data_IF_909291492128
#
_entry.id   IF_909291492128
#
_cell.length_a   1.000
_cell.length_b   1.000
_cell.length_c   1.000
_cell.angle_alpha   90.00
_cell.angle_beta   90.00
_cell.angle_gamma   90.00
#
_symmetry.space_group_name_H-M   'P 1'
#
loop_
_entity.id
_entity.type
_entity.pdbx_description
1 polymer ?
#
# COMPACT_ATOMS: atom_id res chain seq x y z
N UNK A 1 -17.06 3.31 2.90
CA UNK A 1 -16.90 3.72 1.18
C UNK A 1 -18.30 3.95 0.60
N UNK A 2 -18.36 4.86 0.03
CA UNK A 2 -19.24 5.17 -0.30
C UNK A 2 -19.54 4.41 -2.21
N UNK A 3 -19.69 3.10 -2.16
CA UNK A 3 -19.70 2.56 -3.37
C UNK A 3 -20.43 2.88 -4.42
N UNK A 4 -20.47 2.99 -5.64
CA UNK A 4 -21.62 3.86 -6.79
C UNK A 4 -22.89 2.42 -6.70
N UNK A 5 -23.87 3.48 -6.32
CA UNK A 5 -25.13 2.64 -7.04
C UNK A 5 -25.13 1.52 -8.01
N UNK A 6 -24.59 2.02 -8.92
CA UNK A 6 -24.00 0.85 -10.53
C UNK A 6 -23.38 0.09 -9.78
N UNK A 7 -22.16 -0.30 -9.28
CA UNK A 7 -21.52 -1.38 -9.05
C UNK A 7 -22.44 -2.31 -8.19
N UNK A 8 -23.50 -1.68 -7.00
CA UNK A 8 -24.10 -2.61 -6.41
C UNK A 8 -25.45 -3.69 -7.53
N UNK A 9 -25.80 -2.33 -8.50
CA UNK A 9 -26.48 -2.94 -9.04
C UNK A 9 -26.10 -4.14 -9.99
N UNK A 10 -24.89 -4.14 -10.54
CA UNK A 10 -23.52 -4.65 -11.45
C UNK A 10 -23.58 -6.46 -10.55
N UNK A 11 -23.44 -6.48 -9.67
CA UNK A 11 -22.74 -7.53 -8.48
C UNK A 11 -24.44 -8.45 -8.12
N UNK A 12 -25.50 -7.31 -7.92
CA UNK A 12 -26.58 -7.96 -8.12
C UNK A 12 -27.25 -8.48 -9.26
N UNK A 13 -27.10 -8.12 -10.55
CA UNK A 13 -27.57 -8.93 -11.69
C UNK A 13 -26.17 -9.89 -11.81
N UNK A 14 -24.72 -9.98 -11.47
CA UNK A 14 -24.40 -11.19 -11.54
C UNK A 14 -25.15 -12.14 -10.65
N UNK A 15 -25.08 -12.11 -9.62
CA UNK A 15 -25.81 -13.32 -8.35
C UNK A 15 -26.54 -13.38 -8.97
N UNK A 16 -27.90 -13.07 -9.04
CA UNK A 16 -29.19 -13.51 -9.57
C UNK A 16 -28.91 -14.47 -11.26
N UNK A 17 -28.14 -13.68 -12.02
CA UNK A 17 -27.93 -14.58 -12.96
C UNK A 17 -27.60 -15.77 -12.98
N UNK A 18 -26.25 -15.83 -12.38
CA UNK A 18 -25.15 -16.80 -11.93
C UNK A 18 -25.17 -17.79 -10.88
N UNK A 19 -25.29 -17.75 -9.73
CA UNK A 19 -25.54 -17.87 -8.32
C UNK A 19 -26.75 -18.62 -8.10
N UNK A 20 -26.79 -19.74 -7.21
CA UNK A 20 -28.03 -20.01 -6.53
C UNK A 20 -27.81 -19.47 -4.67
N UNK A 21 -29.33 -19.77 -4.26
CA UNK A 21 -29.21 -19.06 -2.86
C UNK A 21 -28.41 -19.06 -2.21
N UNK A 22 -28.06 -20.72 -1.82
CA UNK A 22 -27.28 -21.25 -0.99
C UNK A 22 -25.60 -21.25 -1.32
N UNK A 23 -25.31 -20.62 -2.52
CA UNK A 23 -23.89 -20.19 -3.37
C UNK A 23 -23.66 -18.64 -3.30
N UNK A 24 -24.29 -17.82 -2.93
CA UNK A 24 -24.81 -16.49 -2.67
C UNK A 24 -24.30 -16.48 -1.14
N UNK A 25 -25.28 -17.18 0.25
CA UNK A 25 -24.52 -17.31 1.30
C UNK A 25 -23.59 -17.83 1.34
N UNK A 26 -22.87 -18.28 0.89
CA UNK A 26 -21.56 -19.55 1.22
C UNK A 26 -20.81 -18.22 0.98
N UNK A 27 -20.70 -17.70 -0.59
CA UNK A 27 -19.54 -16.61 -0.83
C UNK A 27 -19.92 -15.35 0.44
N UNK A 28 -21.19 -14.74 0.97
CA UNK A 28 -20.82 -13.79 2.01
C UNK A 28 -20.70 -14.11 3.02
N UNK A 29 -20.38 -15.62 3.72
CA UNK A 29 -20.02 -15.83 4.80
C UNK A 29 -18.31 -16.07 4.70
N UNK A 30 -17.84 -16.25 3.92
CA UNK A 30 -16.37 -15.74 3.52
C UNK A 30 -15.70 -14.08 4.12
N UNK A 31 -16.85 -13.24 4.11
CA UNK A 31 -16.65 -11.98 3.98
C UNK A 31 -17.21 -11.45 5.55
N UNK A 32 -18.24 -12.22 5.85
CA UNK A 32 -19.20 -12.10 7.27
C UNK A 32 -19.34 -13.43 7.91
N UNK A 33 -18.37 -13.63 8.75
CA UNK A 33 -18.51 -15.00 9.29
C UNK A 33 -20.21 -15.58 10.22
N UNK A 34 -20.24 -16.17 9.93
CA UNK A 34 -21.50 -16.78 10.60
C UNK A 34 -22.71 -16.20 10.32
N UNK A 35 -22.80 -15.55 8.92
CA UNK A 35 -23.47 -15.25 8.30
C UNK A 35 -25.00 -15.61 8.05
N UNK A 36 -25.88 -15.37 8.57
CA UNK A 36 -27.46 -16.04 8.54
C UNK A 36 -28.66 -15.22 7.68
N UNK A 37 -28.88 -15.37 6.11
CA UNK A 37 -29.33 -15.05 5.69
C UNK A 37 -31.47 -14.98 6.37
N UNK A 38 -31.84 -15.89 6.59
CA UNK A 38 -33.11 -16.10 7.26
C UNK A 38 -32.92 -15.16 8.38
N UNK A 39 -32.53 -15.14 9.05
CA UNK A 39 -31.90 -14.01 10.78
C UNK A 39 -32.06 -12.53 9.88
N UNK A 40 -31.18 -12.51 8.82
CA UNK A 40 -30.96 -10.90 8.28
C UNK A 40 -32.21 -10.28 7.42
N UNK A 41 -32.73 -11.38 6.84
CA UNK A 41 -34.27 -11.38 5.97
C UNK A 41 -35.34 -11.15 6.89
N UNK A 42 -35.02 -11.53 8.07
CA UNK A 42 -36.51 -11.55 9.16
C UNK A 42 -37.67 -12.87 8.37
N UNK A 43 -36.82 -13.41 7.10
CA UNK A 43 -38.33 -14.32 6.42
C UNK A 43 -37.66 -15.88 7.55
N UNK A 44 -38.77 -16.29 7.89
CA UNK A 44 -38.54 -17.64 8.61
C UNK A 44 -38.03 -18.93 7.78
N UNK A 45 -37.09 -19.98 8.33
CA UNK A 45 -36.72 -20.96 7.57
C UNK A 45 -37.29 -22.07 6.81
N UNK A 46 -38.50 -22.54 7.69
CA UNK A 46 -39.35 -22.66 6.38
C UNK A 46 -39.71 -22.09 4.99
N UNK A 47 -39.38 -21.10 4.68
CA UNK A 47 -39.84 -20.02 3.76
C UNK A 47 -38.93 -19.77 2.54
N UNK A 48 -38.55 -20.01 1.47
CA UNK A 48 -37.91 -19.80 0.32
C UNK A 48 -37.60 -18.81 0.23
N UNK A 49 -36.08 -18.11 0.28
CA UNK A 49 -36.15 -16.71 -0.25
C UNK A 49 -35.58 -17.07 -1.73
N UNK A 50 -36.36 -16.05 -2.28
CA UNK A 50 -36.11 -15.46 -3.82
C UNK A 50 -34.64 -15.25 -4.24
N UNK A 51 -34.09 -15.57 -5.09
CA UNK A 51 -32.58 -14.60 -5.71
C UNK A 51 -32.45 -13.63 -5.46
N UNK A 52 -33.70 -13.04 -5.85
CA UNK A 52 -33.71 -11.12 -5.82
C UNK A 52 -33.31 -10.84 -4.32
N UNK A 53 -34.39 -11.11 -3.36
CA UNK A 53 -34.40 -10.48 -2.52
C UNK A 53 -33.47 -11.28 -1.35
N UNK A 54 -32.72 -12.57 -1.63
CA UNK A 54 -31.52 -12.59 -0.98
C UNK A 54 -30.75 -12.02 -1.41
N UNK A 55 -29.96 -11.61 -2.85
CA UNK A 55 -28.77 -10.97 -3.47
C UNK A 55 -29.10 -9.35 -2.99
N UNK A 56 -30.33 -8.92 -2.21
CA UNK A 56 -30.86 -7.54 -2.00
C UNK A 56 -30.37 -7.15 -0.75
N UNK A 57 -30.63 -8.39 -0.12
CA UNK A 57 -30.39 -8.56 1.51
C UNK A 57 -28.81 -8.61 1.76
N UNK A 58 -28.26 -9.23 0.96
CA UNK A 58 -26.75 -9.82 0.90
C UNK A 58 -26.05 -8.43 0.99
N UNK A 59 -26.61 -7.74 0.05
CA UNK A 59 -25.42 -6.42 -0.87
C UNK A 59 -25.90 -5.64 0.23
N UNK A 60 -27.15 -5.02 0.75
CA UNK A 60 -27.35 -4.54 2.11
C UNK A 60 -26.56 -4.21 3.19
N UNK A 61 -26.38 -5.32 3.62
CA UNK A 61 -25.73 -6.16 4.95
C UNK A 61 -23.92 -5.54 4.33
N UNK A 62 -23.74 -6.16 3.64
CA UNK A 62 -22.31 -5.91 3.34
C UNK A 62 -21.89 -4.18 3.37
N UNK A 63 -23.06 -3.82 2.40
CA UNK A 63 -22.63 -2.44 2.61
C UNK A 63 -22.38 -1.12 3.61
N UNK A 64 -23.51 -2.30 4.78
CA UNK A 64 -23.91 -1.35 5.58
C UNK A 64 -22.55 -1.77 7.01
N UNK A 65 -21.87 -2.88 6.72
CA UNK A 65 -20.60 -3.38 7.52
C UNK A 65 -19.36 -2.90 6.89
N UNK A 66 -19.69 -2.42 5.53
CA UNK A 66 -18.15 -1.86 4.82
C UNK A 66 -17.22 -2.73 4.29
N UNK A 67 -17.98 -4.19 3.99
CA UNK A 67 -17.32 -5.27 3.06
C UNK A 67 -17.20 -5.22 1.57
N UNK A 68 -17.86 -3.87 1.06
CA UNK A 68 -18.21 -4.30 -0.42
C UNK A 68 -16.33 -4.90 -1.44
N UNK A 69 -15.56 -4.15 -0.93
CA UNK A 69 -14.28 -4.16 -1.86
C UNK A 69 -13.99 -6.14 -1.16
N UNK A 70 -14.04 -6.49 -0.13
CA UNK A 70 -13.83 -7.80 0.26
C UNK A 70 -14.48 -8.48 -0.62
N UNK A 71 -16.08 -8.56 -0.59
CA UNK A 71 -17.13 -9.18 -1.69
C UNK A 71 -16.84 -9.18 -3.25
N UNK A 72 -16.35 -8.36 -3.66
CA UNK A 72 -16.37 -8.21 -5.06
C UNK A 72 -15.02 -8.67 -5.50
N UNK A 73 -13.78 -8.61 -4.87
CA UNK A 73 -12.53 -9.53 -4.61
C UNK A 73 -13.38 -11.37 -4.04
N UNK A 74 -14.04 -11.65 -3.93
CA UNK A 74 -14.75 -12.81 -3.52
C UNK A 74 -15.53 -13.07 -5.13
N UNK A 75 -16.35 -12.42 -5.52
CA UNK A 75 -16.77 -12.76 -6.63
C UNK A 75 -15.59 -12.71 -7.44
N UNK A 76 -14.93 -12.26 -8.12
CA UNK A 76 -13.81 -12.14 -9.12
C UNK A 76 -13.10 -13.52 -8.84
N UNK A 77 -12.87 -14.01 -7.94
CA UNK A 77 -12.25 -14.95 -7.46
C UNK A 77 -12.95 -16.27 -7.76
N UNK A 78 -13.97 -15.98 -7.34
CA UNK A 78 -15.12 -17.40 -7.43
C UNK A 78 -14.84 -17.34 -9.09
N UNK A 79 -15.02 -16.30 -9.76
CA UNK A 79 -15.11 -16.13 -11.35
C UNK A 79 -13.92 -16.77 -12.41
N UNK A 80 -12.74 -16.62 -11.66
CA UNK A 80 -11.54 -16.94 -12.18
C UNK A 80 -11.30 -18.50 -11.98
N UNK A 81 -11.16 -18.61 -10.67
CA UNK A 81 -10.84 -19.87 -9.54
C UNK A 81 -11.71 -21.14 -9.95
N UNK A 82 -13.20 -20.35 -9.53
CA UNK A 82 -14.39 -21.53 -9.46
C UNK A 82 -14.43 -21.45 -7.99
N UNK A 83 -15.49 -22.37 -7.65
CA UNK A 83 -15.31 -22.94 -6.16
C UNK A 83 -15.97 -24.26 -5.84
N UNK A 84 -14.86 -25.23 -5.21
CA UNK A 84 -15.10 -26.47 -5.10
C UNK A 84 -14.88 -27.40 -6.10
N UNK A 85 -13.60 -26.85 -6.77
CA UNK A 85 -13.55 -27.69 -8.41
C UNK A 85 -14.48 -27.54 -9.03
N UNK A 86 -15.44 -26.66 -8.84
CA UNK A 86 -16.47 -26.05 -9.91
C UNK A 86 -16.62 -24.64 -10.58
N UNK A 87 -16.48 -24.45 -11.85
CA UNK A 87 -16.39 -23.36 -12.77
C UNK A 87 -17.35 -22.17 -12.26
N UNK A 88 -17.80 -21.06 -12.00
CA UNK A 88 -18.61 -20.52 -11.44
C UNK A 88 -18.47 -19.19 -12.15
N UNK A 89 -19.22 -19.25 -13.54
CA UNK A 89 -19.52 -17.87 -14.41
C UNK A 89 -19.90 -16.74 -14.66
N UNK A 90 -19.69 -15.93 -13.56
CA UNK A 90 -20.16 -14.55 -13.08
C UNK A 90 -20.57 -13.24 -14.12
N UNK A 91 -21.92 -13.52 -14.80
CA UNK A 91 -22.37 -12.82 -16.11
C UNK A 91 -21.80 -11.46 -16.24
N UNK A 92 -21.63 -10.69 -14.96
CA UNK A 92 -21.75 -9.39 -15.02
C UNK A 92 -20.34 -8.44 -14.51
N UNK A 93 -18.93 -9.83 -14.78
CA UNK A 93 -17.95 -9.83 -13.95
C UNK A 93 -16.98 -8.46 -14.68
N UNK A 94 -17.02 -8.48 -16.09
CA UNK A 94 -16.59 -7.53 -16.77
C UNK A 94 -16.82 -5.83 -16.35
N UNK A 95 -18.54 -6.31 -16.21
CA UNK A 95 -18.87 -4.70 -16.21
C UNK A 95 -18.36 -4.46 -14.43
N UNK A 96 -18.75 -5.45 -13.63
CA UNK A 96 -17.95 -5.03 -12.44
C UNK A 96 -16.19 -4.72 -12.35
N UNK A 97 -16.11 -5.16 -12.96
CA UNK A 97 -14.10 -4.80 -13.33
C UNK A 97 -13.90 -3.78 -13.47
N UNK A 98 -14.62 -3.20 -14.92
CA UNK A 98 -14.14 -2.27 -15.40
C UNK A 98 -14.99 -1.15 -14.43
N UNK A 99 -16.15 -1.03 -13.70
CA UNK A 99 -16.71 -0.09 -12.52
C UNK A 99 -15.74 0.31 -11.40
N UNK A 100 -14.54 -1.04 -10.85
CA UNK A 100 -13.75 -0.79 -9.91
C UNK A 100 -12.60 0.00 -10.30
N UNK A 101 -12.26 0.07 -11.78
CA UNK A 101 -11.31 0.48 -12.60
C UNK A 101 -11.72 1.75 -12.28
N UNK A 102 -12.67 2.46 -13.01
CA UNK A 102 -13.30 3.74 -12.97
C UNK A 102 -13.59 4.45 -11.23
N UNK A 103 -14.21 4.05 -10.29
CA UNK A 103 -13.64 4.04 -9.15
C UNK A 103 -12.19 4.17 -8.36
N UNK A 104 -11.37 3.92 -9.35
CA UNK A 104 -9.92 4.10 -8.16
C UNK A 104 -9.19 3.06 -7.99
N UNK A 105 -9.81 1.87 -8.08
CA UNK A 105 -9.60 0.27 -7.83
C UNK A 105 -8.47 0.07 -9.38
N UNK A 106 -7.03 -0.55 -8.39
CA UNK A 106 -6.55 -1.75 -9.69
C UNK A 106 -6.30 -2.87 -9.43
N UNK A 107 -6.46 -4.09 -10.39
CA UNK A 107 -6.52 -5.38 -9.77
C UNK A 107 -5.01 -5.62 -9.71
N UNK A 108 -4.71 -6.11 -8.81
CA UNK A 108 -3.24 -6.99 -8.25
C UNK A 108 -3.33 -8.33 -8.93
N UNK A 109 -2.18 -8.83 -10.05
CA UNK A 109 -2.36 -10.58 -10.28
C UNK A 109 -1.93 -11.09 -9.38
N UNK A 110 -0.71 -10.51 -8.67
CA UNK A 110 0.36 -11.45 -7.88
C UNK A 110 -0.90 -11.66 -6.85
N UNK A 111 -1.53 -11.09 -6.16
CA UNK A 111 -2.58 -11.34 -5.35
C UNK A 111 -4.04 -11.59 -5.24
N UNK A 112 -4.39 -10.91 -6.78
CA UNK A 112 -5.80 -11.86 -7.65
C UNK A 112 -6.68 -11.06 -6.86
N UNK A 113 -6.63 -9.63 -6.20
CA UNK A 113 -7.51 -9.07 -5.98
C UNK A 113 -7.29 -7.44 -6.09
N UNK A 114 -9.16 -6.31 -5.67
CA UNK A 114 -8.64 -5.33 -6.13
C UNK A 114 -7.96 -4.29 -4.73
N UNK A 115 -7.27 -3.45 -5.09
CA UNK A 115 -6.64 -2.51 -4.04
C UNK A 115 -6.56 -1.39 -4.88
N UNK A 116 -6.95 -0.28 -3.78
CA UNK A 116 -6.83 1.25 -3.69
C UNK A 116 -5.69 1.41 -4.68
N UNK A 117 -5.65 2.30 -6.16
CA UNK A 117 -5.10 2.57 -6.54
C UNK A 117 -3.93 3.82 -5.84
N UNK A 118 -2.98 4.00 -6.90
CA UNK A 118 -1.87 5.52 -6.18
C UNK A 118 -2.94 6.71 -6.17
N UNK A 119 -4.06 7.44 -7.32
CA UNK A 119 -4.36 7.90 -7.48
C UNK A 119 -5.19 8.29 -6.22
N UNK A 120 -5.97 7.49 -5.30
CA UNK A 120 -7.40 6.85 -5.14
C UNK A 120 -7.26 7.22 -3.11
N UNK A 121 -5.93 6.85 -2.92
CA UNK A 121 -5.16 6.52 -1.83
C UNK A 121 -6.26 6.80 -0.85
N UNK A 122 -6.98 6.13 -0.73
CA UNK A 122 -8.01 6.98 0.73
C UNK A 122 -8.02 5.68 2.18
N UNK A 123 -7.11 4.87 2.15
CA UNK A 123 -6.82 3.91 3.27
C UNK A 123 -5.59 3.63 3.44
N UNK A 124 -4.97 3.71 4.65
CA UNK A 124 -3.15 3.27 4.54
C UNK A 124 -3.02 1.52 4.91
N UNK A 125 -4.44 1.12 4.46
CA UNK A 125 -3.99 -0.30 4.51
C UNK A 125 -4.68 -0.80 2.97
N UNK A 126 -4.68 -0.23 1.78
CA UNK A 126 -5.35 0.04 0.86
C UNK A 126 -6.73 -0.89 0.73
N UNK A 127 -7.46 0.09 1.12
CA UNK A 127 -8.56 -1.47 1.55
C UNK A 127 -8.37 -2.80 1.90
N UNK A 128 -7.64 -3.79 2.25
CA UNK A 128 -7.79 -4.94 2.10
C UNK A 128 -7.27 -5.64 3.37
N UNK A 129 -5.83 -4.81 3.57
CA UNK A 129 -5.12 -5.87 5.12
C UNK A 129 -6.16 -5.12 6.52
N UNK A 130 -5.61 -6.42 7.24
CA UNK A 130 -6.49 -6.80 8.60
C UNK A 130 -5.71 -6.04 9.71
N UNK A 131 -5.79 -5.55 10.51
CA UNK A 131 -5.06 -5.48 11.87
C UNK A 131 -5.17 -6.70 12.34
N UNK A 132 -3.95 -6.83 13.16
CA UNK A 132 -3.47 -7.91 13.57
C UNK A 132 -3.18 -9.25 12.91
N UNK A 133 -2.90 -8.73 11.28
CA UNK A 133 -2.64 -10.04 10.58
C UNK A 133 -1.04 -9.70 10.21
N UNK A 134 0.03 -10.62 10.07
CA UNK A 134 0.94 -10.35 9.26
C UNK A 134 1.36 -10.38 8.20
N UNK A 135 2.13 -9.43 7.39
CA UNK A 135 2.13 -8.69 5.72
C UNK A 135 3.88 -9.11 5.37
N UNK A 136 4.20 -9.44 4.63
CA UNK A 136 5.71 -8.82 3.95
C UNK A 136 5.23 -7.52 3.50
N UNK A 137 6.27 -6.57 4.21
CA UNK A 137 6.36 -5.50 3.49
C UNK A 137 7.64 -4.64 3.26
N UNK A 138 7.95 -3.87 2.58
CA UNK A 138 8.72 -2.67 2.43
C UNK A 138 8.70 -1.50 2.82
N UNK A 139 9.59 -1.39 3.86
CA UNK A 139 9.56 -0.07 4.24
C UNK A 139 10.57 0.92 3.59
N UNK A 140 10.11 2.30 3.33
CA UNK A 140 10.75 3.18 3.29
C UNK A 140 10.55 4.16 4.73
N UNK A 141 12.44 4.46 5.33
CA UNK A 141 12.49 5.07 6.19
C UNK A 141 13.41 6.36 5.84
N UNK A 142 12.80 7.88 6.08
CA UNK A 142 13.67 8.95 5.04
C UNK A 142 13.58 9.72 6.96
N UNK A 143 15.28 10.15 7.48
CA UNK A 143 15.55 11.01 8.18
C UNK A 143 16.12 12.19 7.82
N UNK A 144 15.88 13.29 8.30
CA UNK A 144 16.91 14.64 8.04
C UNK A 144 17.94 15.13 9.00
N UNK A 145 19.32 14.78 8.18
CA UNK A 145 20.14 15.30 8.88
C UNK A 145 20.77 15.97 9.30
N UNK A 146 21.19 16.72 10.25
CA UNK A 146 21.91 17.86 11.27
C UNK A 146 20.72 18.65 11.23
N UNK A 147 19.55 18.07 11.56
CA UNK A 147 18.04 18.97 11.96
C UNK A 147 18.12 20.31 12.83
N UNK A 148 19.05 19.64 13.98
CA UNK A 148 19.15 20.47 15.11
C UNK A 148 20.09 22.35 14.59
N UNK A 149 20.95 21.58 14.06
CA UNK A 149 22.16 22.52 13.49
C UNK A 149 20.76 23.24 12.67
N UNK A 150 20.22 22.89 11.36
CA UNK A 150 19.17 23.48 10.32
C UNK A 150 18.34 24.20 11.01
N UNK A 151 17.87 24.15 11.99
CA UNK A 151 16.81 24.53 12.56
C UNK A 151 17.00 25.76 13.76
N UNK A 152 18.91 25.45 14.06
CA UNK A 152 18.95 26.97 14.84
C UNK A 152 19.92 27.71 14.00
N UNK A 153 19.91 27.91 12.71
CA UNK A 153 20.86 28.66 11.38
C UNK A 153 19.90 29.06 10.82
N UNK A 154 18.88 28.83 11.16
CA UNK A 154 17.78 29.13 10.01
C UNK A 154 16.14 30.31 10.45
N UNK A 155 15.35 30.89 9.76
CA UNK A 155 14.61 31.06 10.26
C UNK A 155 13.51 30.29 10.22
N UNK A 156 12.78 30.50 11.25
CA UNK A 156 11.53 29.31 11.41
C UNK A 156 10.57 29.48 9.89
N UNK A 157 10.19 30.70 9.35
CA UNK A 157 9.51 30.38 8.64
C UNK A 157 10.22 29.41 7.18
N UNK A 158 11.82 30.01 6.59
CA UNK A 158 11.98 29.58 5.49
C UNK A 158 12.69 27.53 6.06
N UNK A 159 12.51 27.66 7.32
CA UNK A 159 12.50 25.88 8.10
C UNK A 159 11.05 25.82 7.44
N UNK A 160 9.93 25.86 7.96
CA UNK A 160 8.82 25.76 7.65
C UNK A 160 8.54 25.33 5.85
N UNK A 161 8.80 26.34 5.28
CA UNK A 161 8.65 26.47 3.43
C UNK A 161 9.58 25.09 3.36
N UNK A 162 10.73 24.55 3.87
CA UNK A 162 11.72 23.68 3.53
C UNK A 162 10.91 22.17 3.67
N UNK A 163 10.48 22.39 5.09
CA UNK A 163 9.81 20.74 5.26
C UNK A 163 8.75 20.29 5.12
N UNK A 164 7.73 21.65 4.07
CA UNK A 164 6.56 21.72 3.88
C UNK A 164 7.14 21.05 2.39
N UNK A 165 8.17 21.42 1.55
CA UNK A 165 8.15 20.90 0.24
C UNK A 165 8.90 19.94 0.09
N UNK A 166 9.89 19.95 1.52
CA UNK A 166 10.09 17.84 1.39
C UNK A 166 9.34 16.95 1.74
N UNK A 167 7.97 17.47 2.28
CA UNK A 167 6.78 16.25 2.51
C UNK A 167 6.21 15.88 1.43
N UNK A 168 6.11 17.22 0.60
CA UNK A 168 5.16 17.04 -0.55
C UNK A 168 6.25 16.23 -1.83
N UNK A 169 7.47 16.56 -1.89
CA UNK A 169 8.08 15.57 -2.58
C UNK A 169 7.95 14.50 -2.11
N UNK A 170 8.07 13.91 -0.72
CA UNK A 170 7.77 12.42 -0.35
C UNK A 170 6.39 11.84 -0.44
N UNK A 171 5.53 12.35 -0.47
CA UNK A 171 3.83 12.33 -0.74
C UNK A 171 4.12 11.94 -1.74
N UNK A 172 4.42 13.10 -2.61
CA UNK A 172 3.96 12.30 -4.19
C UNK A 172 4.65 11.24 -4.82
N UNK A 173 6.02 10.98 -4.11
CA UNK A 173 7.02 9.98 -4.96
C UNK A 173 6.58 8.54 -4.65
N UNK A 174 6.36 8.15 -2.95
CA UNK A 174 5.36 7.59 -2.01
C UNK A 174 3.94 7.28 -2.90
N UNK A 175 3.16 7.97 -3.56
CA UNK A 175 1.90 8.12 -4.11
C UNK A 175 2.38 7.24 -5.03
N UNK A 176 3.10 7.88 -5.93
CA UNK A 176 2.84 7.08 -7.52
C UNK A 176 3.43 5.87 -7.35
N UNK A 177 3.85 5.37 -6.39
CA UNK A 177 4.38 4.27 -6.51
C UNK A 177 3.62 3.15 -5.29
N UNK A 178 2.47 3.61 -5.49
CA UNK A 178 1.25 3.33 -4.76
C UNK A 178 1.52 2.73 -3.43
N UNK A 179 2.24 3.43 -2.64
CA UNK A 179 2.91 3.71 -0.90
C UNK A 179 1.92 4.01 -0.57
N UNK A 180 1.69 3.73 0.75
CA UNK A 180 1.16 4.58 1.70
C UNK A 180 2.56 5.33 2.97
N UNK A 181 2.32 6.67 3.21
CA UNK A 181 2.59 7.07 4.57
C UNK A 181 1.97 6.48 5.88
N UNK A 182 2.90 5.88 6.71
CA UNK A 182 2.19 5.64 7.76
C UNK A 182 2.34 6.30 8.90
N UNK A 183 3.80 6.95 9.22
CA UNK A 183 3.98 7.95 10.26
C UNK A 183 4.95 8.89 9.61
N UNK A 184 4.62 10.04 10.04
CA UNK A 184 5.82 11.23 10.16
C UNK A 184 6.05 11.23 11.89
N UNK A 185 7.12 11.24 11.77
CA UNK A 185 7.93 11.41 13.21
C UNK A 185 9.06 12.71 13.59
N UNK A 186 8.58 13.50 13.86
CA UNK A 186 9.22 14.77 13.67
C UNK A 186 9.83 15.17 12.02
N UNK A 187 11.28 15.05 12.18
CA UNK A 187 11.49 15.46 10.84
C UNK A 187 11.86 13.72 10.16
N UNK A 188 11.38 12.45 10.29
CA UNK A 188 11.56 11.56 9.51
C UNK A 188 10.00 11.39 9.56
N UNK A 189 10.10 10.18 8.07
CA UNK A 189 8.97 9.57 7.87
C UNK A 189 8.96 7.88 7.79
N UNK A 190 8.59 7.11 7.92
CA UNK A 190 8.13 5.75 7.72
C UNK A 190 7.06 5.71 6.64
N UNK A 191 7.30 5.47 5.40
CA UNK A 191 6.07 4.64 4.21
C UNK A 191 6.29 2.88 4.60
N UNK A 192 5.52 2.72 3.96
CA UNK A 192 5.02 1.10 3.59
C UNK A 192 4.74 0.68 2.14
N UNK A 193 5.20 -0.03 1.80
CA UNK A 193 5.18 -0.52 0.50
C UNK A 193 4.56 -2.15 0.31
N UNK A 194 3.01 -2.33 -0.21
CA UNK A 194 2.69 -3.58 -0.54
C UNK A 194 2.68 -4.29 -1.67
N UNK A 195 1.65 -5.42 -1.68
CA UNK A 195 1.70 -5.67 -3.13
C UNK A 195 3.05 -6.19 -4.35
N UNK A 196 2.42 -6.18 -5.47
CA UNK A 196 3.30 -6.48 -6.56
C UNK A 196 4.03 -5.41 -6.79
N UNK A 197 5.65 -5.46 -7.13
CA UNK A 197 7.14 -4.89 -6.95
C UNK A 197 7.07 -4.40 -5.61
N UNK A 198 6.33 -4.45 -4.64
CA UNK A 198 6.62 -3.45 -3.51
C UNK A 198 7.99 -3.12 -3.17
N UNK A 199 9.21 -3.86 -3.59
CA UNK A 199 10.22 -3.83 -3.25
C UNK A 199 11.26 -2.85 -4.27
N UNK A 200 10.57 -2.70 -5.85
CA UNK A 200 11.20 -1.59 -6.77
C UNK A 200 10.09 -0.40 -6.65
N UNK A 201 8.99 -0.17 -5.89
CA UNK A 201 8.68 0.48 -5.82
C UNK A 201 9.12 1.71 -4.65
N UNK A 202 9.24 1.23 -3.80
CA UNK A 202 9.92 1.75 -2.29
C UNK A 202 11.11 2.18 -2.39
N UNK A 203 11.88 1.55 -3.72
CA UNK A 203 13.31 1.95 -4.40
C UNK A 203 12.96 3.09 -5.38
N UNK A 204 12.39 3.18 -6.13
CA UNK A 204 12.05 4.02 -7.65
C UNK A 204 11.19 5.29 -6.54
N UNK A 205 10.73 5.16 -5.46
CA UNK A 205 10.18 6.46 -4.65
C UNK A 205 11.39 6.82 -3.58
N UNK A 206 12.55 6.32 -3.46
CA UNK A 206 13.59 6.47 -2.83
C UNK A 206 14.72 7.23 -3.77
N UNK A 207 14.81 7.06 -4.51
CA UNK A 207 15.64 7.82 -5.72
C UNK A 207 14.98 8.61 -6.22
N UNK A 208 13.38 8.95 -6.33
CA UNK A 208 12.82 10.14 -7.05
C UNK A 208 12.99 11.44 -5.74
N UNK A 209 13.04 10.38 -4.99
CA UNK A 209 12.81 11.67 -3.51
C UNK A 209 14.45 12.48 -3.89
N UNK A 210 15.68 11.96 -3.58
CA UNK A 210 16.70 11.67 -3.40
C UNK A 210 16.75 13.19 -5.04
N UNK A 211 16.53 12.47 -5.99
CA UNK A 211 16.58 13.79 -7.03
C UNK A 211 15.89 14.72 -6.93
N UNK A 212 14.68 14.86 -6.37
CA UNK A 212 13.71 16.40 -6.52
C UNK A 212 14.27 17.06 -5.38
N UNK A 213 14.70 16.13 -4.47
CA UNK A 213 15.34 17.18 -3.15
C UNK A 213 16.91 17.82 -3.75
N UNK A 214 17.83 17.22 -4.46
CA UNK A 214 18.54 17.41 -4.90
C UNK A 214 18.47 19.12 -6.06
N UNK A 215 17.32 18.77 -6.42
CA UNK A 215 16.90 19.60 -7.49
C UNK A 215 16.42 21.12 -6.61
N UNK A 216 15.25 20.66 -5.53
CA UNK A 216 15.02 21.83 -4.83
C UNK A 216 16.25 22.50 -4.14
N UNK A 217 17.16 21.69 -3.54
CA UNK A 217 18.44 22.29 -2.95
C UNK A 217 19.30 23.57 -3.72
N UNK A 218 19.29 22.90 -5.37
CA UNK A 218 19.77 23.52 -5.92
C UNK A 218 19.67 25.07 -6.86
N UNK A 219 17.63 24.81 -7.12
CA UNK A 219 17.38 26.03 -7.88
C UNK A 219 16.38 26.52 -6.69
N UNK A 220 16.44 26.34 -5.38
CA UNK A 220 14.72 26.95 -4.58
C UNK A 220 15.30 27.24 -2.87
N UNK A 221 16.84 26.96 -2.60
CA UNK A 221 16.90 26.91 -1.27
C UNK A 221 16.94 28.42 -0.94
N UNK A 222 16.41 28.91 0.06
CA UNK A 222 17.05 29.82 0.67
C UNK A 222 17.87 29.78 2.31
N UNK A 223 17.69 28.71 2.92
CA UNK A 223 18.77 28.11 3.89
C UNK A 223 20.11 28.28 3.60
N UNK A 224 20.65 28.76 4.71
CA UNK A 224 22.10 28.43 4.55
C UNK A 224 22.66 27.60 4.70
N UNK A 225 22.42 26.30 4.87
CA UNK A 225 22.58 24.93 4.15
C UNK A 225 21.72 24.43 3.54
N UNK A 226 21.99 23.33 2.60
CA UNK A 226 21.39 22.26 2.15
C UNK A 226 20.56 21.43 3.10
N UNK A 227 18.94 21.50 2.59
CA UNK A 227 18.43 20.16 3.49
C UNK A 227 19.05 18.81 3.30
N UNK A 228 19.46 18.55 3.86
CA UNK A 228 20.52 16.85 3.57
C UNK A 228 18.95 15.98 4.19
N UNK A 229 19.40 14.45 3.23
CA UNK A 229 18.43 13.55 4.23
C UNK A 229 19.43 12.41 4.24
N UNK A 230 18.91 11.27 4.97
CA UNK A 230 19.29 9.22 4.44
C UNK A 230 17.87 8.67 4.49
N UNK A 231 17.87 8.10 3.74
CA UNK A 231 17.10 6.87 3.12
C UNK A 231 17.30 5.45 3.37
N UNK A 232 16.65 4.85 3.49
CA UNK A 232 16.73 3.44 3.93
C UNK A 232 15.62 2.54 2.98
N UNK A 233 15.44 1.42 2.66
CA UNK A 233 14.58 0.33 1.79
C UNK A 233 15.48 -1.00 2.48
N UNK A 234 14.40 -1.34 2.87
CA UNK A 234 14.27 -2.62 3.71
C UNK A 234 13.06 -3.70 3.56
N UNK A 235 13.05 -4.62 3.26
CA UNK A 235 11.70 -5.55 2.85
C UNK A 235 11.94 -6.67 4.11
N UNK A 236 10.69 -7.26 4.92
CA UNK A 236 10.22 -7.71 6.10
C UNK A 236 8.73 -8.21 6.60
N UNK A 237 8.27 -9.49 7.27
CA UNK A 237 7.16 -9.19 7.78
C UNK A 237 6.88 -8.51 8.94
N UNK A 238 5.94 -8.08 8.81
CA UNK A 238 5.42 -7.11 9.88
C UNK A 238 3.70 -7.10 10.34
N UNK A 239 3.45 -7.22 11.48
CA UNK A 239 2.20 -7.32 11.79
C UNK A 239 1.23 -5.94 11.56
N UNK A 240 0.56 -5.96 10.29
CA UNK A 240 -0.44 -4.39 10.51
C UNK A 240 -0.98 -3.98 11.67
N UNK A 241 -1.08 -3.01 11.86
CA UNK A 241 -1.95 -2.16 12.97
C UNK A 241 -2.13 -0.87 12.64
N UNK A 242 -3.38 -0.13 13.08
CA UNK A 242 -3.58 1.26 13.08
C UNK A 242 -2.67 1.89 13.84
N UNK A 243 -2.73 0.98 15.20
CA UNK A 243 -1.46 1.61 16.30
C UNK A 243 0.33 1.58 15.79
N UNK A 244 0.38 2.52 15.93
CA UNK A 244 1.72 2.70 15.24
C UNK A 244 2.62 2.53 16.31
N UNK A 245 2.85 2.37 17.48
CA UNK A 245 3.64 2.40 18.31
C UNK A 245 4.00 0.95 18.22
N UNK A 246 2.84 0.03 17.74
CA UNK A 246 2.80 -1.84 17.95
C UNK A 246 3.73 -1.94 16.34
N UNK A 247 3.36 -1.21 15.21
CA UNK A 247 4.28 -1.31 14.01
C UNK A 247 5.38 -0.95 13.93
N UNK A 248 6.53 0.21 15.07
CA UNK A 248 7.29 0.56 15.02
C UNK A 248 8.21 -0.26 16.14
N UNK A 249 7.62 -1.40 16.65
CA UNK A 249 8.02 -2.40 17.81
C UNK A 249 9.07 -3.51 17.09
N UNK A 250 8.04 -3.81 15.47
CA UNK A 250 8.71 -4.90 14.78
C UNK A 250 9.93 -4.60 14.15
N UNK A 251 10.41 -6.13 14.58
CA UNK A 251 12.20 -6.40 13.81
C UNK A 251 12.32 -5.30 12.56
N UNK A 252 11.28 -5.53 11.55
CA UNK A 252 11.62 -5.06 10.12
C UNK A 252 11.63 -3.59 10.21
N UNK A 253 11.20 -2.95 11.16
CA UNK A 253 10.87 -1.48 11.16
C UNK A 253 11.74 -1.16 12.18
N UNK A 254 12.51 -1.69 13.08
CA UNK A 254 13.66 -1.29 13.82
C UNK A 254 14.83 -1.40 12.98
N UNK A 255 15.17 -2.58 11.93
CA UNK A 255 16.38 -2.83 10.37
C UNK A 255 16.01 -1.60 9.99
N UNK A 256 15.02 -1.27 9.63
CA UNK A 256 14.99 -0.23 8.46
C UNK A 256 15.59 1.17 9.32
N UNK A 257 15.20 1.39 10.27
CA UNK A 257 15.78 2.57 11.20
C UNK A 257 17.00 2.36 11.29
N UNK A 258 17.18 1.54 12.08
CA UNK A 258 18.67 1.17 11.69
C UNK A 258 19.91 1.30 11.00
N UNK A 259 19.61 0.59 9.43
CA UNK A 259 20.01 0.67 8.58
C UNK A 259 20.19 2.31 8.53
N UNK A 260 19.11 3.17 8.25
CA UNK A 260 18.66 4.49 8.07
C UNK A 260 20.01 5.61 9.06
N UNK A 261 20.20 5.32 10.24
CA UNK A 261 20.77 5.39 10.99
C UNK A 261 22.44 5.22 10.96
N UNK A 262 22.54 4.09 11.01
CA UNK A 262 24.00 3.73 10.83
C UNK A 262 24.77 3.40 9.68
N UNK A 263 24.43 3.00 8.77
CA UNK A 263 24.82 2.59 6.82
C UNK A 263 24.08 3.39 6.20
N UNK A 264 23.60 4.64 6.24
CA UNK A 264 23.17 5.11 5.06
C UNK A 264 23.80 6.63 5.36
N UNK A 265 24.82 7.14 4.43
CA UNK A 265 25.50 8.50 4.09
C UNK A 265 24.25 9.89 3.63
N UNK A 266 25.06 10.61 3.74
CA UNK A 266 24.15 11.64 3.65
C UNK A 266 23.94 11.96 2.26
N UNK A 267 22.85 12.42 1.80
CA UNK A 267 21.83 12.37 0.48
C UNK A 267 22.11 10.97 -0.40
N UNK A 268 21.83 9.96 0.27
CA UNK A 268 21.81 8.64 -0.36
C UNK A 268 21.17 7.99 0.06
N UNK A 269 20.30 6.75 -0.81
CA UNK A 269 19.23 5.97 -0.65
C UNK A 269 20.08 4.27 -0.04
N UNK A 270 20.25 3.80 1.19
CA UNK A 270 20.68 2.60 1.22
C UNK A 270 19.71 1.55 1.33
N UNK A 271 19.66 0.04 0.86
CA UNK A 271 18.83 -1.29 0.60
C UNK A 271 19.17 -1.56 0.87
N UNK A 272 18.86 -2.88 2.09
CA UNK A 272 19.62 -4.28 2.34
C UNK A 272 19.92 -4.82 1.36
N UNK A 273 20.55 -6.01 1.68
CA UNK A 273 20.97 -6.79 0.24
C UNK A 273 20.15 -7.89 0.20
N UNK A 274 19.21 -7.84 0.77
CA UNK A 274 18.00 -9.06 0.93
C UNK A 274 16.81 -8.93 0.23
N UNK A 275 16.51 -7.20 0.32
CA UNK A 275 15.50 -6.22 -0.72
C UNK A 275 16.34 -6.57 -2.11
N UNK A 276 17.21 -5.73 -2.13
CA UNK A 276 18.06 -5.77 -3.45
C UNK A 276 18.09 -6.65 -4.24
N UNK A 277 18.39 -8.25 -3.67
CA UNK A 277 18.12 -9.37 -4.58
C UNK A 277 17.42 -9.91 -5.90
N UNK A 278 16.01 -8.84 -5.13
CA UNK A 278 14.75 -8.91 -6.17
C UNK A 278 15.04 -8.04 -6.99
N UNK A 279 16.30 -7.07 -7.83
CA UNK A 279 15.81 -6.44 -8.68
C UNK A 279 16.34 -7.09 -9.99
N UNK A 280 15.96 -6.09 -10.82
CA UNK A 280 16.27 -6.22 -12.32
C UNK A 280 17.44 -5.71 -11.94
N UNK A 281 18.60 -6.61 -13.12
CA UNK A 281 20.04 -5.84 -13.47
C UNK A 281 20.07 -4.34 -13.74
N UNK A 282 19.46 -3.82 -14.29
CA UNK A 282 18.88 -2.16 -14.72
C UNK A 282 19.03 -1.54 -13.29
N UNK A 283 18.42 -1.64 -13.08
CA UNK A 283 18.07 -1.19 -11.33
C UNK A 283 19.00 -0.87 -10.42
N UNK A 284 19.78 -2.62 -10.50
CA UNK A 284 21.42 -2.69 -9.49
C UNK A 284 22.18 -2.50 -9.99
N UNK A 285 22.56 -2.25 -11.42
CA UNK A 285 23.86 -1.36 -11.87
C UNK A 285 23.99 0.19 -11.64
N UNK A 286 23.08 0.93 -10.93
CA UNK A 286 22.65 2.09 -10.76
C UNK A 286 23.32 2.64 -8.91
N UNK A 287 23.69 1.20 -8.55
CA UNK A 287 23.95 0.86 -6.84
C UNK A 287 25.18 0.49 -6.63
N UNK A 288 26.16 1.21 -5.47
CA UNK A 288 27.20 0.35 -5.00
C UNK A 288 26.81 -0.81 -4.48
N UNK A 289 27.73 -1.93 -4.23
CA UNK A 289 27.09 -2.93 -3.67
C UNK A 289 28.41 -2.80 -2.65
N UNK A 290 27.71 -3.18 -0.99
CA UNK A 290 29.20 -3.58 -0.21
C UNK A 290 28.54 -4.77 0.03
N UNK A 291 29.99 -5.39 0.53
CA UNK A 291 29.99 -6.94 0.26
C UNK A 291 30.58 -7.25 1.85
N UNK A 292 30.08 -7.81 2.68
CA UNK A 292 30.12 -8.80 4.31
C UNK A 292 30.26 -10.31 3.96
N UNK A 293 31.66 -10.98 4.52
CA UNK A 293 31.76 -12.33 4.44
C UNK A 293 31.06 -13.00 2.81
N UNK A 294 31.19 -12.42 2.07
CA UNK A 294 30.93 -13.19 0.58
C UNK A 294 29.47 -12.51 0.03
N UNK A 295 28.86 -12.02 1.16
CA UNK A 295 27.62 -11.97 0.85
C UNK A 295 27.37 -10.39 0.70
N UNK A 296 26.39 -9.52 -0.66
CA UNK A 296 26.30 -8.03 -0.65
C UNK A 296 25.07 -7.87 0.75
N UNK A 297 25.75 -7.01 1.36
CA UNK A 297 25.05 -6.12 2.88
C UNK A 297 24.09 -5.16 2.31
N UNK A 298 24.49 -4.50 1.63
CA UNK A 298 24.24 -2.99 1.12
C UNK A 298 23.85 -2.73 -0.43
N UNK A 299 22.82 -2.51 -1.24
CA UNK A 299 23.24 -1.17 -2.41
C UNK A 299 22.69 -0.11 -2.03
N UNK A 300 23.45 0.67 -2.25
CA UNK A 300 24.01 2.20 -1.93
C UNK A 300 23.58 3.04 -3.39
N UNK A 301 22.84 3.69 -3.23
CA UNK A 301 22.42 4.92 -4.46
C UNK A 301 23.05 6.70 -3.43
N UNK A 302 23.64 7.17 -4.41
CA UNK A 302 23.99 8.45 -4.05
C UNK A 302 24.03 9.57 -5.38
N UNK A 303 23.79 11.38 -5.12
CA UNK A 303 24.08 11.34 -5.89
C UNK A 303 25.51 12.61 -6.03
N UNK A 304 26.63 11.88 -6.36
CA UNK A 304 27.86 12.47 -6.39
C UNK A 304 27.96 13.63 -6.98
N UNK A 305 28.28 15.06 -6.12
CA UNK A 305 28.09 16.25 -6.76
C UNK A 305 30.38 16.16 -6.96
N UNK A 306 30.39 16.20 -8.23
CA UNK A 306 31.78 16.48 -8.87
C UNK A 306 31.43 17.61 -9.32
N UNK A 307 32.43 18.83 -8.12
CA UNK A 307 32.77 20.15 -8.17
C UNK A 307 33.40 20.26 -9.66
N UNK A 308 32.71 21.07 -10.72
CA UNK A 308 33.52 21.22 -11.57
C UNK A 308 34.75 22.02 -11.14
#
# INVERSE_FOLDING_TARGET
MRLSARLSSLCQQGMVDSLSVDMMVTLVRKVIPNYDLHYRSGIPDSIPIHKKDASNQILSDIRNEGFMLDFVNTLVKTHVDGYMGRPHRITSIQQIVREMLDLGYQYDDEFRMFIENSEVQRTPNWGVLKDGEEYPFTFLRLDIAGNSVLVRENPAEEIDKAYGTLRSIVETAVAKQNGRIWAWEGDGVLAAFYFSKKNTGATLAAIEIINELFLFNTMRLNLKTPLNVRIAVHAGHCVYSRDMDKVKKSDTVKRVIEIESKHTALNSVTISGTTGQHFSDLLVSNFEKTMSHGSVQFYTYGLCWEKP
#
